data_IF_356691591898
#
_entry.id   IF_356691591898
#
_cell.length_a   1.000
_cell.length_b   1.000
_cell.length_c   1.000
_cell.angle_alpha   90.00
_cell.angle_beta   90.00
_cell.angle_gamma   90.00
#
_symmetry.space_group_name_H-M   'P 1'
#
loop_
_entity.id
_entity.type
_entity.pdbx_description
1 polymer ?
#
# COMPACT_ATOMS: atom_id res chain seq x y z
N UNK A 1 32.43 24.53 36.52
CA UNK A 1 32.78 23.87 35.23
C UNK A 1 31.66 22.87 35.03
N UNK A 2 31.16 23.08 33.25
CA UNK A 2 30.24 22.55 32.67
C UNK A 2 30.29 20.83 32.38
N UNK A 3 29.91 20.15 33.29
CA UNK A 3 29.83 18.84 33.12
C UNK A 3 29.23 18.18 31.51
N UNK A 4 30.15 18.00 30.82
CA UNK A 4 29.61 17.43 29.65
C UNK A 4 28.66 16.47 29.55
N UNK A 5 27.76 16.75 28.55
CA UNK A 5 26.40 15.57 28.89
C UNK A 5 26.77 14.24 28.40
N UNK A 6 26.18 13.17 29.07
CA UNK A 6 26.17 11.93 29.41
C UNK A 6 26.85 11.28 27.75
N UNK A 7 25.63 11.93 26.41
CA UNK A 7 26.05 11.41 25.60
C UNK A 7 27.08 11.83 25.13
N UNK A 8 27.96 12.62 24.98
CA UNK A 8 29.32 13.26 24.39
C UNK A 8 30.45 12.70 24.96
N UNK A 9 29.98 11.90 26.78
CA UNK A 9 31.18 11.08 27.00
C UNK A 9 31.19 9.78 26.15
N UNK A 10 29.93 8.80 26.17
CA UNK A 10 30.16 7.63 25.36
C UNK A 10 30.27 8.09 23.87
N UNK A 11 30.09 8.99 23.27
CA UNK A 11 30.32 9.56 21.50
C UNK A 11 32.09 9.66 21.79
N UNK A 12 33.00 10.00 22.96
CA UNK A 12 34.18 9.84 22.91
C UNK A 12 34.90 9.12 23.26
N UNK A 13 33.90 8.14 24.03
CA UNK A 13 34.46 6.39 24.50
C UNK A 13 34.39 5.72 22.97
N UNK A 14 33.23 5.84 22.45
CA UNK A 14 33.12 5.11 20.84
C UNK A 14 34.37 5.57 19.73
N UNK A 15 34.37 6.58 19.86
CA UNK A 15 35.39 7.10 19.10
C UNK A 15 36.76 7.11 19.33
N UNK A 16 37.48 6.41 20.49
CA UNK A 16 38.73 6.24 21.07
C UNK A 16 38.76 4.37 20.82
N UNK A 17 37.53 3.80 20.71
CA UNK A 17 37.95 2.25 20.59
C UNK A 17 38.41 1.67 19.38
N UNK A 18 39.25 0.87 19.42
CA UNK A 18 40.48 0.55 18.20
C UNK A 18 39.35 -0.37 17.38
N UNK A 19 38.04 -0.71 18.15
CA UNK A 19 36.99 -1.60 17.16
C UNK A 19 36.00 -0.32 16.55
N UNK A 20 36.57 1.10 16.27
CA UNK A 20 35.78 2.38 16.24
C UNK A 20 35.65 2.08 14.80
N UNK A 21 36.17 1.92 13.81
CA UNK A 21 36.21 1.76 12.13
C UNK A 21 35.43 0.39 11.87
N UNK A 22 35.20 -0.69 12.51
CA UNK A 22 34.36 -1.70 12.09
C UNK A 22 33.37 -1.19 12.68
N UNK A 23 32.96 -0.81 13.89
CA UNK A 23 32.03 -0.29 14.40
C UNK A 23 31.25 1.06 13.28
N UNK A 24 31.62 1.46 12.47
CA UNK A 24 31.18 2.83 11.98
C UNK A 24 30.64 1.76 10.72
N UNK A 25 31.45 1.14 10.06
CA UNK A 25 31.17 0.31 8.85
C UNK A 25 29.60 -0.33 9.32
N UNK A 26 29.71 -1.34 10.27
CA UNK A 26 28.37 -1.57 10.87
C UNK A 26 27.11 -0.77 11.08
N UNK A 27 27.79 0.36 11.02
CA UNK A 27 26.53 1.62 11.54
C UNK A 27 25.98 1.73 10.29
N UNK A 28 27.01 2.86 9.26
CA UNK A 28 26.86 3.16 7.97
C UNK A 28 26.06 2.17 7.41
N UNK A 29 26.58 0.57 7.38
CA UNK A 29 25.81 -0.32 6.04
C UNK A 29 24.34 -0.35 6.10
N UNK A 30 23.93 0.02 7.37
CA UNK A 30 22.13 0.23 7.68
C UNK A 30 21.95 1.21 7.24
N UNK A 31 22.69 2.80 6.66
CA UNK A 31 22.23 3.84 6.38
C UNK A 31 21.53 4.68 6.99
N UNK A 32 21.71 4.69 8.37
CA UNK A 32 21.56 5.49 9.48
C UNK A 32 20.01 5.47 10.17
N UNK A 33 19.56 4.09 9.52
CA UNK A 33 18.35 3.53 10.08
C UNK A 33 18.45 3.58 11.83
N UNK A 34 16.87 3.87 12.21
CA UNK A 34 16.61 4.89 13.39
C UNK A 34 16.27 3.24 14.38
N UNK A 35 16.04 2.00 13.81
CA UNK A 35 15.53 0.53 14.25
C UNK A 35 15.74 -0.36 13.65
N UNK A 36 17.17 -0.24 13.94
CA UNK A 36 17.76 -1.66 13.18
C UNK A 36 18.00 -3.38 14.50
N UNK A 37 17.78 -3.96 13.18
CA UNK A 37 17.49 -5.40 13.82
C UNK A 37 19.30 -5.80 14.29
N UNK A 38 19.09 -6.38 15.31
CA UNK A 38 20.57 -6.97 15.81
C UNK A 38 20.45 -8.30 16.01
N UNK A 39 21.21 -8.69 14.52
CA UNK A 39 21.33 -10.26 14.22
C UNK A 39 22.62 -10.64 14.68
N UNK A 40 22.47 -11.61 16.05
CA UNK A 40 23.69 -12.52 15.81
C UNK A 40 23.91 -14.29 16.00
N UNK A 41 24.57 -14.71 15.48
CA UNK A 41 24.71 -15.82 14.52
C UNK A 41 26.28 -15.75 14.33
N UNK A 42 26.51 -17.69 13.32
CA UNK A 42 27.32 -17.94 12.90
C UNK A 42 27.04 -18.31 11.71
N UNK A 43 28.08 -17.84 10.61
CA UNK A 43 28.05 -18.56 9.20
C UNK A 43 28.98 -19.11 8.36
N UNK A 44 28.68 -20.29 8.44
CA UNK A 44 29.77 -21.24 7.84
C UNK A 44 29.41 -21.60 5.82
N UNK A 45 30.16 -20.92 5.61
CA UNK A 45 30.24 -21.23 3.65
C UNK A 45 30.95 -22.49 3.67
N UNK A 46 30.65 -23.19 2.68
CA UNK A 46 30.90 -24.83 2.01
C UNK A 46 30.80 -24.72 0.92
N UNK A 47 31.84 -25.34 0.38
CA UNK A 47 32.08 -25.86 -1.21
C UNK A 47 30.93 -26.76 -1.66
N UNK A 48 30.05 -26.78 -2.23
CA UNK A 48 28.61 -27.85 -2.30
C UNK A 48 29.13 -29.03 -3.20
N UNK A 49 30.13 -28.95 -3.81
CA UNK A 49 30.94 -30.35 -4.50
C UNK A 49 31.87 -31.02 -3.99
N UNK A 50 32.69 -30.26 -3.05
CA UNK A 50 33.67 -31.22 -2.02
C UNK A 50 33.92 -31.03 -0.82
N UNK A 51 32.67 -30.34 -0.20
CA UNK A 51 32.43 -29.87 1.06
C UNK A 51 33.70 -29.59 2.20
N UNK A 52 34.49 -28.80 1.64
CA UNK A 52 35.32 -28.27 2.02
C UNK A 52 35.07 -26.82 2.70
N UNK A 53 35.23 -26.39 4.09
CA UNK A 53 34.55 -25.01 4.75
C UNK A 53 35.56 -23.93 3.78
N UNK A 54 34.98 -22.92 2.81
CA UNK A 54 35.76 -21.99 2.78
C UNK A 54 35.84 -20.53 3.65
N UNK A 55 34.92 -20.89 4.30
CA UNK A 55 34.66 -19.66 5.62
C UNK A 55 33.71 -19.60 6.69
N UNK A 56 34.42 -19.60 7.65
CA UNK A 56 33.43 -19.18 8.83
C UNK A 56 33.47 -17.87 9.21
N UNK A 57 32.24 -17.27 9.72
CA UNK A 57 31.97 -16.22 10.34
C UNK A 57 31.08 -16.05 11.66
N UNK A 58 31.41 -15.12 12.36
CA UNK A 58 31.11 -15.36 13.89
C UNK A 58 30.58 -13.87 14.51
N UNK A 59 29.31 -13.46 14.60
CA UNK A 59 29.04 -12.18 14.84
C UNK A 59 29.77 -11.89 16.48
N UNK A 60 29.98 -12.73 17.08
CA UNK A 60 30.59 -12.85 18.74
C UNK A 60 32.16 -11.87 18.05
N UNK A 61 32.27 -12.20 17.38
CA UNK A 61 33.73 -11.48 16.72
C UNK A 61 33.71 -9.83 16.39
N UNK A 62 32.69 -9.38 16.55
CA UNK A 62 32.44 -7.77 15.77
C UNK A 62 32.49 -7.19 17.07
N UNK A 63 32.55 -5.83 16.74
CA UNK A 63 32.36 -4.86 18.35
C UNK A 63 31.38 -4.96 18.92
N UNK A 64 30.56 -5.17 18.56
CA UNK A 64 29.17 -5.20 19.37
C UNK A 64 28.65 -6.66 20.00
N UNK A 65 28.83 -8.05 19.19
CA UNK A 65 28.52 -9.17 19.52
C UNK A 65 27.62 -9.21 18.06
N UNK A 66 27.25 -8.75 17.51
CA UNK A 66 25.77 -8.60 16.21
C UNK A 66 26.29 -7.56 15.58
N UNK A 67 25.47 -8.30 14.49
CA UNK A 67 25.34 -7.40 12.98
C UNK A 67 23.92 -6.93 13.08
N UNK A 68 24.61 -5.55 12.39
CA UNK A 68 23.05 -4.48 12.42
C UNK A 68 22.40 -4.58 10.76
N UNK A 69 20.96 -4.86 10.57
CA UNK A 69 20.13 -5.03 9.43
C UNK A 69 19.07 -3.97 9.49
N UNK A 70 18.55 -3.59 8.18
CA UNK A 70 17.33 -2.94 8.03
C UNK A 70 16.56 -3.61 8.59
N UNK A 71 15.76 -3.13 9.60
CA UNK A 71 14.18 -3.34 9.62
C UNK A 71 12.93 -3.57 8.45
N UNK A 72 13.24 -3.17 7.26
CA UNK A 72 12.27 -3.58 6.29
C UNK A 72 11.65 -2.72 6.27
N UNK A 73 10.85 -1.64 7.42
CA UNK A 73 9.60 -1.64 8.25
C UNK A 73 9.08 -0.33 6.87
N UNK A 74 7.99 -0.66 5.88
CA UNK A 74 7.27 0.13 4.94
C UNK A 74 6.78 1.24 5.77
N UNK A 75 6.53 1.57 6.95
CA UNK A 75 5.51 2.37 8.14
C UNK A 75 6.81 3.74 7.98
N UNK A 76 6.15 4.81 7.62
CA UNK A 76 6.90 6.21 7.92
C UNK A 76 7.00 6.26 9.74
N UNK A 77 6.30 6.09 10.11
CA UNK A 77 6.19 6.77 11.23
C UNK A 77 7.02 5.06 12.08
N UNK A 78 7.38 4.36 11.59
CA UNK A 78 7.96 3.26 12.38
C UNK A 78 9.45 3.47 12.08
N UNK A 79 9.43 3.60 10.77
CA UNK A 79 11.53 3.88 9.93
C UNK A 79 11.14 4.27 9.02
N UNK A 80 11.61 5.97 9.12
CA UNK A 80 11.43 6.80 8.13
C UNK A 80 12.62 6.30 6.81
N UNK A 81 13.69 6.24 7.15
CA UNK A 81 14.47 5.72 5.90
C UNK A 81 14.23 4.24 5.62
N UNK A 82 13.61 3.63 6.24
CA UNK A 82 13.54 2.13 5.59
C UNK A 82 12.20 2.06 4.52
N UNK A 83 10.86 3.17 5.37
CA UNK A 83 9.63 3.31 4.06
C UNK A 83 10.22 4.55 3.06
N UNK A 84 11.14 5.21 3.02
CA UNK A 84 11.70 5.75 1.94
C UNK A 84 12.48 4.85 0.87
N UNK A 85 13.26 4.19 1.28
CA UNK A 85 13.75 3.14 0.53
C UNK A 85 12.74 2.27 -0.11
N UNK A 86 12.01 2.10 0.54
CA UNK A 86 10.91 1.33 -0.01
C UNK A 86 10.08 1.46 -1.09
N UNK A 87 9.45 3.08 -0.83
CA UNK A 87 8.68 3.81 -1.88
C UNK A 87 9.51 3.84 -2.75
N UNK A 88 11.19 4.07 -2.81
CA UNK A 88 11.56 4.52 -3.80
C UNK A 88 11.90 3.05 -5.04
N UNK A 89 12.27 2.23 -4.14
CA UNK A 89 12.32 0.91 -5.04
C UNK A 89 10.94 0.51 -5.65
N UNK A 90 9.70 0.66 -4.81
CA UNK A 90 8.03 0.70 -5.34
C UNK A 90 8.43 1.46 -6.70
N UNK A 91 8.90 2.65 -6.93
CA UNK A 91 8.93 3.74 -7.90
C UNK A 91 9.39 3.27 -8.74
N UNK A 92 10.74 2.95 -8.64
CA UNK A 92 11.58 2.45 -10.21
C UNK A 92 10.50 0.73 -10.50
N UNK A 93 10.55 0.01 -9.81
CA UNK A 93 9.56 -1.11 -9.84
C UNK A 93 8.64 -0.97 -11.03
N UNK A 94 7.39 -0.03 -10.55
CA UNK A 94 6.24 0.42 -11.33
C UNK A 94 6.40 1.10 -12.35
N UNK A 95 7.65 2.14 -12.21
CA UNK A 95 7.81 2.80 -13.70
C UNK A 95 8.80 1.79 -14.49
N UNK A 96 9.63 1.12 -14.53
CA UNK A 96 10.23 0.66 -15.50
C UNK A 96 9.11 -1.04 -16.27
N UNK A 97 7.85 -0.81 -15.41
CA UNK A 97 6.78 -1.90 -15.73
C UNK A 97 6.14 -0.67 -16.56
N UNK A 98 5.94 0.53 -16.71
CA UNK A 98 4.95 1.49 -17.35
C UNK A 98 5.99 2.22 -18.67
N UNK A 99 7.42 2.45 -18.83
CA UNK A 99 7.80 2.60 -19.99
C UNK A 99 7.63 1.41 -20.93
N UNK A 100 6.80 1.52 -21.73
CA UNK A 100 6.08 0.62 -22.63
C UNK A 100 4.85 1.48 -23.35
N UNK A 101 5.14 0.86 -25.04
CA UNK A 101 4.22 1.61 -26.13
C UNK A 101 3.08 0.94 -25.76
N UNK A 102 2.43 0.02 -25.14
CA UNK A 102 0.91 -0.99 -24.52
C UNK A 102 0.24 -0.07 -23.73
N UNK A 103 -1.06 -0.51 -24.33
CA UNK A 103 -2.14 0.64 -23.51
C UNK A 103 -2.01 0.16 -21.96
N UNK A 104 -2.33 1.27 -21.10
CA UNK A 104 -2.17 1.46 -19.65
C UNK A 104 -2.69 1.66 -19.27
N UNK A 105 -4.23 2.21 -18.20
CA UNK A 105 -4.79 2.34 -17.46
C UNK A 105 -4.22 2.70 -15.79
N UNK A 106 -4.48 4.32 -15.64
CA UNK A 106 -4.62 4.04 -13.85
C UNK A 106 -6.08 4.06 -13.38
N UNK A 107 -6.89 2.36 -13.08
CA UNK A 107 -7.90 2.32 -12.47
C UNK A 107 -8.20 2.38 -11.26
N UNK A 108 -9.51 2.87 -10.41
CA UNK A 108 -9.62 3.10 -9.04
C UNK A 108 -10.81 2.54 -8.72
N UNK A 109 -10.60 1.47 -8.53
CA UNK A 109 -12.14 0.96 -7.57
C UNK A 109 -12.61 1.50 -5.87
N UNK A 110 -14.02 1.46 -5.78
CA UNK A 110 -14.44 1.88 -4.72
C UNK A 110 -14.86 0.86 -4.14
N UNK A 111 -15.67 1.10 -3.07
CA UNK A 111 -16.49 0.73 -2.05
C UNK A 111 -18.14 1.08 -2.30
N UNK A 112 -18.85 0.14 -2.32
CA UNK A 112 -20.33 0.64 -2.37
C UNK A 112 -20.31 1.63 -0.79
N UNK A 113 -21.91 1.96 -0.96
CA UNK A 113 -22.33 3.13 0.16
C UNK A 113 -22.69 1.83 1.32
N UNK A 114 -22.53 2.10 2.27
CA UNK A 114 -22.95 1.29 3.35
C UNK A 114 -24.27 2.16 4.30
N UNK A 115 -24.47 3.69 3.76
CA UNK A 115 -24.79 4.79 4.51
C UNK A 115 -24.07 6.18 4.43
N UNK A 116 -24.91 7.11 4.25
CA UNK A 116 -24.48 8.44 4.24
C UNK A 116 -23.80 8.46 5.47
N UNK A 117 -22.60 8.88 5.17
CA UNK A 117 -21.37 9.78 5.99
C UNK A 117 -21.31 11.01 6.10
N UNK A 118 -21.06 11.83 6.94
CA UNK A 118 -19.92 13.06 6.79
C UNK A 118 -19.35 13.48 5.66
N UNK A 119 -19.51 14.00 5.24
CA UNK A 119 -17.88 14.35 4.17
C UNK A 119 -18.37 15.90 4.05
N UNK A 120 -16.94 16.35 3.34
CA UNK A 120 -16.77 17.68 3.23
C UNK A 120 -16.29 17.74 1.43
N UNK A 121 -17.54 19.08 0.61
CA UNK A 121 -17.50 18.90 -0.70
C UNK A 121 -17.21 19.83 -0.95
N UNK A 122 -15.85 20.55 -1.56
CA UNK A 122 -15.71 21.89 -2.18
C UNK A 122 -16.24 22.49 -3.55
N UNK A 123 -17.24 22.98 -3.81
CA UNK A 123 -17.44 23.84 -4.80
C UNK A 123 -16.97 24.87 -5.26
N UNK A 124 -16.23 25.37 -6.10
CA UNK A 124 -15.35 26.56 -6.13
C UNK A 124 -15.28 27.51 -4.80
N UNK A 125 -14.36 27.10 -4.47
CA UNK A 125 -13.56 26.83 -3.13
C UNK A 125 -14.34 27.36 -1.87
N UNK A 126 -16.00 26.84 -1.88
CA UNK A 126 -16.94 27.09 -0.87
C UNK A 126 -17.05 25.58 -0.59
N UNK A 127 -17.30 25.23 0.84
CA UNK A 127 -17.57 23.86 1.38
C UNK A 127 -19.24 23.96 1.15
N UNK A 128 -19.77 23.14 0.96
CA UNK A 128 -20.88 23.00 0.39
C UNK A 128 -21.32 22.13 2.12
N UNK A 129 -22.65 22.61 2.33
CA UNK A 129 -23.47 21.98 3.70
C UNK A 129 -23.08 20.78 3.27
N UNK A 130 -23.25 19.52 4.24
CA UNK A 130 -23.05 17.96 4.63
C UNK A 130 -24.40 17.56 4.59
N UNK A 131 -24.49 16.71 3.54
CA UNK A 131 -25.69 15.69 2.81
C UNK A 131 -27.16 16.74 3.91
N UNK A 132 -27.15 17.67 2.75
CA UNK A 132 -28.48 18.75 3.40
C UNK A 132 -29.66 18.26 2.75
N UNK A 133 -30.11 16.87 3.40
CA UNK A 133 -31.27 16.22 2.88
C UNK A 133 -32.67 16.87 3.87
N UNK A 134 -33.95 16.76 3.20
CA UNK A 134 -35.02 16.74 3.82
C UNK A 134 -35.95 15.69 4.45
N UNK A 135 -35.83 14.24 4.00
CA UNK A 135 -35.43 13.40 4.89
C UNK A 135 -34.29 12.34 4.69
N UNK A 136 -34.30 11.74 5.86
CA UNK A 136 -33.67 10.80 6.36
C UNK A 136 -32.21 11.52 6.94
N UNK A 137 -30.97 10.78 7.27
CA UNK A 137 -29.90 10.88 7.48
C UNK A 137 -29.40 12.29 7.23
N UNK A 138 -29.52 13.54 8.04
CA UNK A 138 -29.03 14.89 7.34
C UNK A 138 -28.27 15.86 8.48
N UNK A 139 -27.38 16.42 7.85
CA UNK A 139 -26.26 16.98 8.95
C UNK A 139 -26.42 18.37 8.97
N UNK A 140 -26.24 19.02 7.33
CA UNK A 140 -26.18 20.57 7.01
C UNK A 140 -24.99 21.04 7.48
N UNK A 141 -24.34 21.20 7.98
CA UNK A 141 -23.02 21.56 8.99
C UNK A 141 -21.52 21.52 7.52
N UNK A 142 -21.37 22.84 7.53
CA UNK A 142 -19.54 23.01 7.03
C UNK A 142 -18.83 22.42 7.45
N UNK A 143 -18.34 21.11 7.17
CA UNK A 143 -16.83 20.40 7.97
C UNK A 143 -15.86 21.39 7.82
N UNK A 144 -14.90 21.56 8.81
CA UNK A 144 -13.46 21.76 8.80
C UNK A 144 -12.78 20.85 8.02
N UNK A 145 -11.66 20.70 7.17
CA UNK A 145 -10.79 20.08 6.46
C UNK A 145 -10.08 18.72 7.68
N UNK A 146 -10.52 19.24 9.03
CA UNK A 146 -10.01 18.37 10.10
C UNK A 146 -10.90 18.25 11.12
N UNK A 147 -12.44 18.51 10.52
CA UNK A 147 -13.71 17.82 11.78
C UNK A 147 -13.42 16.31 11.62
N UNK A 148 -13.38 15.92 13.06
CA UNK A 148 -13.02 14.61 13.81
C UNK A 148 -14.10 13.41 12.86
N UNK A 149 -15.58 14.40 12.69
CA UNK A 149 -16.58 13.47 12.40
C UNK A 149 -16.83 13.02 10.78
N UNK A 150 -15.68 13.52 10.06
CA UNK A 150 -15.51 13.16 8.63
C UNK A 150 -14.92 11.60 8.30
N UNK A 151 -16.10 10.92 7.33
CA UNK A 151 -16.21 9.75 7.46
C UNK A 151 -16.89 8.65 8.23
N UNK A 152 -17.39 9.44 9.19
CA UNK A 152 -17.97 8.50 10.75
C UNK A 152 -19.80 8.98 9.75
N UNK A 153 -20.46 7.65 10.47
CA UNK A 153 -21.89 7.85 9.67
C UNK A 153 -22.48 9.11 10.55
N UNK A 154 -23.12 9.26 9.32
CA UNK A 154 -24.61 10.43 10.15
C UNK A 154 -25.42 10.17 10.83
N UNK A 155 -25.89 8.87 10.60
CA UNK A 155 -26.57 8.00 11.78
C UNK A 155 -26.21 6.79 12.00
N UNK A 156 -25.67 6.54 13.24
CA UNK A 156 -25.19 5.03 13.59
C UNK A 156 -26.39 4.06 13.27
N UNK A 157 -27.81 4.35 13.28
CA UNK A 157 -28.16 3.47 13.82
C UNK A 157 -28.91 2.85 12.02
N UNK A 158 -29.00 3.15 11.02
CA UNK A 158 -28.83 3.29 10.33
C UNK A 158 -27.91 2.51 8.86
N UNK A 159 -26.86 2.75 9.49
CA UNK A 159 -25.45 2.40 8.65
C UNK A 159 -24.94 1.01 8.63
N UNK A 160 -25.22 0.64 7.61
CA UNK A 160 -24.74 -0.62 7.26
C UNK A 160 -22.98 -1.43 7.78
N UNK A 161 -22.47 -1.51 9.20
CA UNK A 161 -21.46 -1.88 9.55
C UNK A 161 -20.68 -3.02 9.30
N UNK A 162 -21.58 -3.97 9.15
CA UNK A 162 -21.68 -5.20 9.13
C UNK A 162 -21.18 -5.28 7.38
N UNK A 163 -21.54 -4.68 6.80
CA UNK A 163 -21.33 -4.55 5.25
C UNK A 163 -19.97 -4.04 5.24
N UNK A 164 -19.85 -2.71 5.57
CA UNK A 164 -18.83 -2.15 5.84
C UNK A 164 -17.56 -2.83 6.23
N UNK A 165 -17.55 -3.66 7.71
CA UNK A 165 -16.65 -4.77 7.98
C UNK A 165 -16.55 -6.22 7.01
N UNK A 166 -17.41 -6.86 6.70
CA UNK A 166 -17.18 -7.60 5.35
C UNK A 166 -16.86 -7.61 3.77
N UNK A 167 -16.84 -5.95 3.46
CA UNK A 167 -16.66 -5.10 2.17
C UNK A 167 -14.76 -5.07 2.73
N UNK A 168 -14.24 -4.69 3.47
CA UNK A 168 -12.96 -4.78 3.95
C UNK A 168 -11.96 -5.85 3.93
N UNK A 169 -12.56 -6.90 4.81
CA UNK A 169 -12.27 -8.35 4.93
C UNK A 169 -12.19 -9.24 3.78
N UNK A 170 -13.28 -8.91 2.78
CA UNK A 170 -13.16 -9.44 1.66
C UNK A 170 -12.69 -8.38 0.67
N UNK A 171 -11.79 -7.43 0.27
CA UNK A 171 -11.60 -6.46 -0.05
C UNK A 171 -10.46 -7.11 -1.24
N UNK A 172 -9.47 -8.16 -0.48
CA UNK A 172 -8.47 -9.07 -1.36
C UNK A 172 -9.21 -10.32 -2.57
N UNK A 173 -10.33 -10.81 -1.82
CA UNK A 173 -11.43 -11.70 -2.75
C UNK A 173 -12.00 -11.11 -3.59
N UNK A 174 -12.35 -9.71 -3.57
CA UNK A 174 -13.26 -9.28 -4.50
C UNK A 174 -12.14 -9.06 -5.85
N UNK A 175 -10.75 -8.45 -5.56
CA UNK A 175 -9.87 -8.20 -6.23
C UNK A 175 -9.38 -9.21 -6.88
N UNK A 176 -9.14 -10.64 -6.34
CA UNK A 176 -8.63 -12.28 -6.98
C UNK A 176 -10.32 -12.37 -7.60
N UNK A 177 -11.17 -11.77 -7.60
CA UNK A 177 -12.63 -12.34 -8.51
C UNK A 177 -12.45 -11.26 -9.44
N UNK A 178 -11.99 -10.44 -9.69
CA UNK A 178 -11.95 -9.23 -10.65
C UNK A 178 -11.03 -9.58 -11.64
N UNK A 179 -9.81 -10.07 -10.99
CA UNK A 179 -8.65 -10.46 -12.56
C UNK A 179 -8.70 -11.98 -12.46
N UNK A 180 -9.74 -12.61 -12.16
CA UNK A 180 -10.66 -13.74 -13.13
C UNK A 180 -11.63 -13.06 -13.63
N UNK A 181 -12.17 -12.52 -13.50
CA UNK A 181 -13.17 -11.62 -14.79
C UNK A 181 -12.59 -11.04 -15.84
N UNK A 182 -11.59 -10.49 -15.18
CA UNK A 182 -10.79 -9.56 -16.51
C UNK A 182 -10.30 -10.70 -17.61
N UNK A 183 -9.89 -11.64 -17.06
CA UNK A 183 -8.82 -12.58 -17.90
C UNK A 183 -10.25 -12.96 -18.89
N UNK A 184 -11.56 -13.19 -18.42
CA UNK A 184 -12.40 -13.73 -19.11
C UNK A 184 -13.22 -12.90 -19.77
N UNK A 185 -13.16 -11.84 -19.86
CA UNK A 185 -13.86 -10.81 -20.52
C UNK A 185 -13.14 -10.32 -21.41
N UNK A 186 -11.40 -10.33 -21.39
CA UNK A 186 -11.27 -10.27 -22.53
C UNK A 186 -10.72 -11.16 -23.37
N UNK A 187 -10.77 -12.57 -23.02
CA UNK A 187 -10.87 -13.49 -24.04
C UNK A 187 -12.09 -13.70 -24.71
N UNK A 188 -13.28 -12.90 -24.29
CA UNK A 188 -14.34 -12.70 -25.15
C UNK A 188 -14.36 -11.51 -26.07
N UNK A 189 -13.55 -10.50 -25.60
CA UNK A 189 -13.57 -9.66 -26.48
C UNK A 189 -12.93 -9.69 -27.69
N UNK A 190 -11.26 -10.22 -27.49
CA UNK A 190 -10.66 -10.24 -28.31
C UNK A 190 -10.49 -12.06 -29.54
N UNK A 191 -12.27 -12.66 -28.92
CA UNK A 191 -12.20 -13.62 -29.81
C UNK A 191 -11.89 -15.19 -29.98
N UNK A 192 -10.66 -15.44 -28.54
CA UNK A 192 -10.44 -16.58 -28.61
C UNK A 192 -10.69 -17.56 -27.32
N UNK A 193 -10.73 -18.14 -27.00
CA UNK A 193 -10.58 -19.60 -25.89
C UNK A 193 -9.24 -18.61 -24.81
N UNK A 194 -10.05 -18.87 -23.65
CA UNK A 194 -9.55 -18.37 -22.27
C UNK A 194 -8.29 -19.45 -22.35
N UNK A 195 -8.03 -20.38 -22.88
CA UNK A 195 -7.18 -21.19 -21.78
C UNK A 195 -5.29 -20.57 -23.47
N UNK A 196 -5.92 -20.17 -24.28
CA UNK A 196 -5.21 -19.57 -25.53
C UNK A 196 -5.27 -18.13 -25.27
N UNK A 197 -5.74 -17.50 -24.25
CA UNK A 197 -5.48 -15.89 -23.85
C UNK A 197 -3.77 -15.91 -24.04
N UNK A 198 -3.17 -16.42 -23.08
CA UNK A 198 -1.64 -16.42 -23.10
C UNK A 198 -1.01 -16.31 -24.13
N UNK A 199 -1.09 -16.41 -25.35
CA UNK A 199 -0.64 -16.79 -26.49
C UNK A 199 -0.75 -15.35 -27.30
N UNK A 200 -2.03 -14.99 -27.34
CA UNK A 200 -2.43 -13.50 -27.69
C UNK A 200 -1.99 -12.25 -27.20
N UNK A 201 -2.50 -12.16 -25.55
CA UNK A 201 -1.60 -11.08 -25.15
C UNK A 201 -1.44 -11.13 -22.95
N UNK A 202 -1.01 -10.35 -22.85
CA UNK A 202 -0.50 -10.59 -21.43
C UNK A 202 -1.37 -9.31 -20.62
N UNK A 203 -2.13 -9.98 -19.30
CA UNK A 203 -2.26 -8.58 -18.43
C UNK A 203 -1.24 -8.54 -17.39
N UNK A 204 -0.79 -7.16 -17.25
CA UNK A 204 0.15 -6.89 -16.07
C UNK A 204 -0.22 -5.72 -15.06
N UNK A 205 -0.34 -6.34 -13.88
CA UNK A 205 -1.04 -4.98 -13.13
C UNK A 205 -0.02 -4.43 -11.64
N UNK A 206 -0.08 -3.68 -11.34
CA UNK A 206 -0.13 -3.12 -9.74
C UNK A 206 -0.93 -2.40 -9.15
N UNK A 207 -1.57 -2.77 -8.00
CA UNK A 207 -2.32 -2.25 -7.10
C UNK A 207 -1.87 -1.87 -5.43
N UNK A 208 -2.52 -0.96 -4.79
CA UNK A 208 -3.03 -0.53 -3.93
C UNK A 208 -3.57 -0.25 -2.87
N UNK A 209 -4.14 -0.73 -2.04
CA UNK A 209 -5.15 -0.72 -1.03
C UNK A 209 -5.00 1.05 -0.31
N UNK A 210 -5.91 1.98 0.03
CA UNK A 210 -5.83 3.04 0.51
C UNK A 210 -7.36 3.26 1.22
N UNK A 211 -7.32 3.24 2.25
CA UNK A 211 -8.45 3.66 3.64
C UNK A 211 -8.83 5.02 3.07
N UNK A 212 -10.10 4.84 2.42
CA UNK A 212 -10.87 6.13 2.66
C UNK A 212 -11.47 6.76 4.07
N UNK A 213 -11.55 8.34 3.99
CA UNK A 213 -11.94 8.67 5.04
C UNK A 213 -12.76 7.88 6.26
N UNK A 214 -13.63 7.36 5.08
CA UNK A 214 -14.81 6.61 5.50
C UNK A 214 -14.43 5.00 6.32
N UNK A 215 -12.83 5.03 6.17
CA UNK A 215 -12.62 3.68 6.49
C UNK A 215 -12.95 2.55 5.82
N UNK A 216 -12.93 2.78 4.46
CA UNK A 216 -13.47 1.04 3.83
C UNK A 216 -12.30 1.65 2.26
N UNK A 217 -11.99 0.34 2.39
CA UNK A 217 -10.64 0.43 1.63
C UNK A 217 -11.26 0.55 -0.14
N UNK A 218 -10.78 1.18 -0.94
CA UNK A 218 -10.81 1.39 -2.45
C UNK A 218 -9.27 0.80 -2.70
N UNK A 219 -9.27 0.69 -3.81
CA UNK A 219 -7.95 0.01 -5.00
C UNK A 219 -7.70 1.36 -5.87
N UNK A 220 -6.45 1.42 -6.24
CA UNK A 220 -5.78 2.22 -7.12
C UNK A 220 -4.75 0.98 -7.75
N UNK A 221 -5.23 0.76 -9.11
CA UNK A 221 -4.45 0.08 -9.96
C UNK A 221 -3.92 0.21 -11.44
N UNK A 222 -2.30 -0.12 -11.54
CA UNK A 222 -2.18 0.56 -13.08
C UNK A 222 -2.59 -1.22 -13.64
N UNK A 223 -3.31 -0.76 -14.71
CA UNK A 223 -3.37 -2.32 -15.42
C UNK A 223 -2.64 -1.88 -16.81
N UNK A 224 -1.97 -2.94 -17.31
CA UNK A 224 -1.33 -2.89 -18.81
C UNK A 224 -1.43 -4.18 -19.12
N UNK A 225 -1.69 -3.84 -21.27
CA UNK A 225 -2.08 -4.73 -21.45
C UNK A 225 -0.60 -5.37 -22.86
N UNK A 226 -0.42 -5.96 -22.35
CA UNK A 226 0.75 -6.50 -23.52
C UNK A 226 0.17 -7.15 -24.77
N UNK A 227 -0.23 -6.96 -25.80
CA UNK A 227 -0.76 -7.46 -27.12
C UNK A 227 -1.00 -6.39 -28.26
N UNK A 228 -1.09 -6.91 -29.25
CA UNK A 228 -2.07 -5.95 -30.48
C UNK A 228 -3.21 -5.66 -30.50
N UNK A 229 -3.65 -5.23 -29.03
CA UNK A 229 -4.69 -3.99 -28.79
C UNK A 229 -4.86 -3.09 -28.30
N UNK A 230 -5.89 -2.05 -28.31
CA UNK A 230 -5.61 -0.65 -28.03
C UNK A 230 -6.45 -0.79 -26.28
N UNK A 231 -6.32 0.52 -25.88
CA UNK A 231 -6.85 1.26 -24.61
C UNK A 231 -8.19 0.66 -24.05
N UNK A 232 -9.14 0.94 -25.34
CA UNK A 232 -10.38 0.75 -25.54
C UNK A 232 -10.77 -0.64 -24.89
N UNK A 233 -10.33 -1.61 -25.53
CA UNK A 233 -10.30 -3.06 -24.93
C UNK A 233 -10.14 -3.21 -23.35
N UNK A 234 -8.80 -2.53 -23.27
CA UNK A 234 -8.12 -2.59 -21.63
C UNK A 234 -9.69 -2.12 -20.97
N UNK A 235 -10.24 -1.07 -21.58
CA UNK A 235 -11.27 -0.41 -20.58
C UNK A 235 -12.62 -1.00 -20.56
N UNK A 236 -12.84 -1.15 -21.54
CA UNK A 236 -14.15 -2.50 -21.74
C UNK A 236 -13.94 -3.31 -20.98
N UNK A 237 -13.14 -4.28 -20.71
CA UNK A 237 -12.83 -5.27 -19.91
C UNK A 237 -12.64 -4.82 -18.94
N UNK A 238 -12.34 -4.23 -18.05
CA UNK A 238 -12.01 -3.50 -17.02
C UNK A 238 -13.61 -3.35 -16.36
N UNK A 239 -14.07 -2.65 -17.21
CA UNK A 239 -15.59 -2.24 -16.93
C UNK A 239 -16.49 -3.00 -16.83
N UNK A 240 -16.52 -4.12 -17.68
CA UNK A 240 -17.27 -5.16 -17.53
C UNK A 240 -17.40 -6.16 -16.37
N UNK A 241 -15.82 -6.67 -16.24
CA UNK A 241 -15.42 -7.39 -15.44
C UNK A 241 -15.38 -7.14 -14.12
N UNK A 242 -15.59 -5.71 -13.80
CA UNK A 242 -15.87 -4.55 -12.56
C UNK A 242 -18.02 -5.37 -12.27
N UNK A 243 -18.67 -5.05 -13.02
CA UNK A 243 -19.89 -5.08 -12.94
C UNK A 243 -20.06 -6.39 -12.82
N UNK A 244 -19.41 -7.73 -13.25
CA UNK A 244 -19.53 -8.56 -13.19
C UNK A 244 -19.34 -9.30 -12.05
N UNK A 245 -17.69 -8.67 -11.44
CA UNK A 245 -17.35 -9.40 -10.22
C UNK A 245 -18.36 -8.98 -8.90
N UNK A 246 -18.69 -10.60 -8.73
CA UNK A 246 -19.42 -11.32 -7.37
C UNK A 246 -18.22 -11.64 -6.66
N UNK A 247 -18.74 -11.64 -4.75
CA UNK A 247 -18.11 -12.84 -3.64
C UNK A 247 -19.94 -13.20 -3.24
N UNK A 248 -20.21 -14.19 -3.02
CA UNK A 248 -21.05 -15.01 -2.11
C UNK A 248 -20.39 -15.22 -1.59
N UNK A 249 -21.45 -14.71 -0.28
CA UNK A 249 -21.28 -15.29 0.76
C UNK A 249 -23.16 -15.61 1.53
N UNK A 250 -23.06 -16.74 2.60
CA UNK A 250 -23.93 -17.15 2.92
C UNK A 250 -25.32 -16.03 3.42
N UNK A 251 -25.54 -15.19 3.41
CA UNK A 251 -26.66 -14.15 3.90
C UNK A 251 -26.55 -13.22 2.21
N UNK A 252 -25.37 -12.68 1.75
CA UNK A 252 -25.33 -12.01 1.40
C UNK A 252 -24.29 -12.09 -0.11
N UNK A 253 -24.23 -10.73 -1.26
CA UNK A 253 -23.55 -11.00 -1.72
C UNK A 253 -22.48 -9.76 -2.06
N UNK A 254 -21.39 -9.52 -2.09
CA UNK A 254 -20.18 -8.39 -2.28
C UNK A 254 -19.94 -8.27 -3.56
N UNK A 255 -20.10 -6.55 -3.79
CA UNK A 255 -20.14 -5.93 -5.17
C UNK A 255 -18.97 -4.99 -5.08
N UNK A 256 -18.13 -4.16 -6.00
CA UNK A 256 -17.78 -3.03 -6.35
C UNK A 256 -18.85 -1.82 -6.25
N UNK A 257 -18.53 -0.56 -5.99
CA UNK A 257 -19.00 0.11 -5.54
C UNK A 257 -19.54 1.08 -7.30
N UNK A 258 -20.57 1.54 -7.22
CA UNK A 258 -20.95 2.21 -8.73
C UNK A 258 -19.76 3.34 -9.06
N UNK A 259 -18.65 3.68 -8.27
CA UNK A 259 -17.74 4.83 -8.96
C UNK A 259 -16.50 3.81 -9.37
N UNK A 260 -16.65 3.88 -10.57
CA UNK A 260 -15.12 3.01 -11.28
C UNK A 260 -14.76 4.38 -12.46
N UNK A 261 -13.32 4.83 -11.79
CA UNK A 261 -12.86 5.64 -12.46
C UNK A 261 -11.48 4.93 -13.57
N UNK A 262 -11.44 5.25 -14.76
CA UNK A 262 -10.39 4.53 -15.78
C UNK A 262 -9.74 5.57 -16.51
N UNK A 263 -8.81 6.18 -16.40
CA UNK A 263 -7.74 7.23 -16.47
C UNK A 263 -6.93 6.45 -17.41
N UNK A 264 -7.05 6.20 -19.04
CA UNK A 264 -5.66 5.90 -19.83
C UNK A 264 -4.36 7.08 -19.37
N UNK A 265 -3.34 6.03 -19.87
CA UNK A 265 -1.94 6.75 -19.17
C UNK A 265 -1.17 6.67 -20.67
N UNK A 266 -0.97 8.02 -20.68
CA UNK A 266 -0.29 8.18 -21.73
C UNK A 266 0.70 9.14 -22.36
N UNK A 267 1.72 8.45 -23.01
CA UNK A 267 3.07 9.74 -23.28
C UNK A 267 2.60 11.26 -23.17
N UNK A 268 2.82 12.23 -22.43
CA UNK A 268 2.91 13.36 -22.73
C UNK A 268 1.01 13.83 -21.56
N UNK A 269 0.52 13.08 -21.39
CA UNK A 269 -0.88 13.31 -20.65
C UNK A 269 -0.36 14.31 -19.52
N UNK A 270 -1.71 14.53 -18.88
CA UNK A 270 -1.78 14.64 -17.55
C UNK A 270 -1.56 13.43 -16.35
N UNK A 271 -1.87 12.03 -16.77
CA UNK A 271 -1.40 10.90 -15.95
C UNK A 271 -0.34 10.47 -16.72
N UNK A 272 1.12 10.55 -16.55
CA UNK A 272 2.18 10.45 -16.83
C UNK A 272 2.82 9.11 -16.21
N UNK A 273 3.77 8.27 -16.76
CA UNK A 273 4.08 7.12 -16.25
C UNK A 273 4.68 7.14 -14.64
N UNK A 274 5.88 8.55 -14.95
CA UNK A 274 6.28 8.68 -13.93
C UNK A 274 5.28 9.38 -12.43
N UNK A 275 4.59 10.23 -12.64
CA UNK A 275 2.87 10.83 -12.01
C UNK A 275 2.55 9.61 -11.45
N UNK A 276 2.37 8.28 -12.24
CA UNK A 276 1.72 7.20 -11.85
C UNK A 276 2.11 5.99 -10.93
N UNK A 277 3.85 5.83 -11.43
CA UNK A 277 4.35 5.77 -10.09
C UNK A 277 4.91 6.28 -8.70
N UNK A 278 4.60 7.52 -9.07
CA UNK A 278 4.84 7.98 -7.47
C UNK A 278 3.75 8.08 -6.92
N UNK A 279 2.53 7.77 -7.47
CA UNK A 279 1.21 7.73 -7.12
C UNK A 279 1.38 6.22 -6.09
N UNK A 280 1.17 5.21 -7.05
CA UNK A 280 1.77 3.97 -6.38
C UNK A 280 2.60 3.90 -5.10
N UNK A 281 4.00 4.32 -5.63
CA UNK A 281 5.24 4.35 -4.83
C UNK A 281 4.34 4.99 -3.35
N UNK A 282 3.75 6.40 -2.89
CA UNK A 282 3.22 7.05 -1.97
C UNK A 282 2.30 6.33 -1.26
N UNK A 283 1.47 5.32 -1.57
CA UNK A 283 0.31 4.37 -1.00
C UNK A 283 0.91 3.15 -1.16
N UNK A 284 1.66 3.07 -1.38
CA UNK A 284 2.56 1.63 -0.68
C UNK A 284 3.11 1.84 0.47
N UNK A 285 3.47 2.54 1.07
CA UNK A 285 3.99 3.15 2.24
C UNK A 285 3.00 3.56 3.68
N UNK A 286 1.93 4.64 2.61
CA UNK A 286 0.90 5.13 3.47
C UNK A 286 -0.21 4.20 3.56
N UNK A 287 -0.79 2.90 2.68
CA UNK A 287 -1.64 1.94 3.54
C UNK A 287 -1.54 1.40 4.58
N UNK A 288 -0.42 1.58 5.02
CA UNK A 288 -0.06 0.98 6.56
C UNK A 288 0.15 1.72 7.75
N UNK A 289 -0.53 2.94 7.78
CA UNK A 289 -0.73 3.95 7.90
C UNK A 289 -2.04 4.83 8.46
N UNK A 290 -2.60 4.96 7.32
CA UNK A 290 -4.05 5.40 7.10
C UNK A 290 -5.27 5.15 8.30
N UNK A 291 -5.06 3.38 8.82
CA UNK A 291 -6.77 3.01 9.48
C UNK A 291 -6.54 3.92 11.17
N UNK A 292 -5.36 4.90 11.33
CA UNK A 292 -6.27 5.31 12.43
C UNK A 292 -5.57 4.25 13.80
N UNK A 293 -5.25 3.10 13.52
CA UNK A 293 -5.18 2.06 14.33
C UNK A 293 -3.81 2.14 14.99
N UNK A 294 -3.47 0.93 15.96
CA UNK A 294 -2.92 1.23 16.84
C UNK A 294 -1.31 0.73 15.33
N UNK A 295 0.00 1.10 15.39
CA UNK A 295 0.70 0.98 14.96
C UNK A 295 1.60 -0.30 15.47
N UNK A 296 1.22 -1.20 16.56
CA UNK A 296 1.65 -1.87 17.05
C UNK A 296 0.98 -3.22 17.76
N UNK A 297 1.15 -4.29 17.52
CA UNK A 297 0.63 -5.73 18.51
C UNK A 297 0.05 -5.12 19.65
N UNK A 298 -1.24 -5.41 19.69
CA UNK A 298 -1.79 -5.00 21.01
C UNK A 298 -1.94 -6.24 21.89
N UNK A 299 -0.46 -7.16 22.67
CA UNK A 299 -0.36 -8.23 23.21
C UNK A 299 -1.12 -8.54 24.57
N UNK A 300 -1.91 -7.14 25.05
CA UNK A 300 -2.46 -7.39 26.30
C UNK A 300 -3.53 -6.14 26.32
N UNK A 301 -4.50 -6.19 27.52
CA UNK A 301 -5.89 -5.19 27.45
C UNK A 301 -4.91 -3.38 28.06
N UNK A 302 -4.09 -3.95 28.56
CA UNK A 302 -3.36 -2.86 29.23
C UNK A 302 -3.06 -2.07 27.91
N UNK A 303 -2.40 -2.53 26.71
CA UNK A 303 -2.20 -1.45 25.60
C UNK A 303 -3.41 -0.70 25.27
N UNK A 304 -4.44 -0.89 25.33
CA UNK A 304 -5.77 -0.31 25.52
C UNK A 304 -5.56 1.11 26.16
N UNK A 305 -5.30 1.09 27.71
CA UNK A 305 -5.28 1.87 28.04
C UNK A 305 -4.11 3.52 27.94
N UNK A 306 -3.79 3.12 26.82
CA UNK A 306 -2.52 3.73 26.35
C UNK A 306 -2.60 4.12 24.94
N UNK A 307 -3.61 4.20 24.37
CA UNK A 307 -4.42 4.73 23.37
C UNK A 307 -5.30 5.83 23.30
#
# INVERSE_FOLDING_TARGET
MNELHQWMKHLGERASAPDFERWRQLVTSIGGRTHPIRLAGESTTVDPSTGEVLGTYNTRDEPTGYILTACGNRRASRCEPCSRVYADDIFHLIHSGLVSECPRVFATFTAPSFGPVHTRVLVSDRVRPCHPRDTGPSCRLRHSSDDPRLGQAIDSDSYDYTGAVLWNHHAGKLWHTFTVYLRRHLAELVGVLRSKLGDVLRVEYAKVAEYQARGLVHFHAVIRLDGPYDVDVLTEAITTATLATRVSLPDRSLRWGTQLDIRPIETGGHWTDQRVARYIAKYATKGAEAAGTVNRPLRNIRHLERI
#
